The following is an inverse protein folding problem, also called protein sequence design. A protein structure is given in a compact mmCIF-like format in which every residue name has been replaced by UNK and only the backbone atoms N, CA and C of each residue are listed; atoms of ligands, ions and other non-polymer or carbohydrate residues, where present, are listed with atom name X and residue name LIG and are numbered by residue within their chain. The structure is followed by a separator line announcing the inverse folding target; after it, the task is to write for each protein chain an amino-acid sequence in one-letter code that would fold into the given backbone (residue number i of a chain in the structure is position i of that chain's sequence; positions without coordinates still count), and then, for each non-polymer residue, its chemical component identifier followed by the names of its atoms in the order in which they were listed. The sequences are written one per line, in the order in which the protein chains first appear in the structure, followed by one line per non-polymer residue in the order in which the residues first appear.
data_IF_459772475332
#
_entry.id   IF_459772475332
#
_cell.length_a   1.000
_cell.length_b   1.000
_cell.length_c   1.000
_cell.angle_alpha   90.00
_cell.angle_beta   90.00
_cell.angle_gamma   90.00
#
_symmetry.space_group_name_H-M   'P 1'
#
loop_
_entity.id
_entity.type
_entity.pdbx_description
1 polymer ?
#
# COMPACT_ATOMS: atom_id res chain seq x y z
N UNK A 1 -11.50 -41.69 35.67
CA UNK A 1 -10.34 -41.12 35.67
C UNK A 1 -10.44 -39.87 35.06
N UNK A 2 -10.48 -38.83 36.11
CA UNK A 2 -10.83 -37.49 35.53
C UNK A 2 -9.77 -36.83 34.55
N UNK A 3 -9.63 -36.11 33.84
CA UNK A 3 -9.03 -35.58 33.02
C UNK A 3 -8.73 -33.96 33.71
N UNK A 4 -8.07 -33.88 34.68
CA UNK A 4 -7.76 -32.04 34.94
C UNK A 4 -7.32 -31.21 33.63
N UNK A 5 -8.58 -30.55 33.30
CA UNK A 5 -7.73 -29.52 32.30
C UNK A 5 -7.00 -28.09 33.00
N UNK A 6 -5.70 -28.46 33.04
CA UNK A 6 -4.77 -27.43 33.86
C UNK A 6 -4.60 -26.38 32.54
N UNK A 7 -5.60 -25.54 31.87
CA UNK A 7 -5.06 -24.12 31.62
C UNK A 7 -3.84 -23.88 32.25
N UNK A 8 -3.22 -23.42 30.72
CA UNK A 8 -1.68 -22.87 31.43
C UNK A 8 -1.78 -21.46 32.20
N UNK A 9 -1.40 -21.22 33.23
CA UNK A 9 -1.05 -19.94 33.64
C UNK A 9 -0.93 -18.62 32.69
N UNK A 10 -1.51 -17.61 32.74
CA UNK A 10 -1.15 -16.48 31.61
C UNK A 10 0.20 -16.39 31.69
N UNK A 11 1.26 -16.27 30.84
CA UNK A 11 2.35 -16.01 30.31
C UNK A 11 2.53 -14.32 30.93
N UNK A 12 3.01 -13.79 32.28
CA UNK A 12 3.14 -12.55 32.43
C UNK A 12 3.87 -11.72 31.38
N UNK A 13 3.70 -10.58 31.28
CA UNK A 13 5.12 -9.90 30.46
C UNK A 13 6.57 -9.84 31.17
N UNK A 14 7.49 -10.58 30.07
CA UNK A 14 8.77 -10.10 31.00
C UNK A 14 9.19 -9.09 31.26
N UNK A 15 10.25 -8.93 31.77
CA UNK A 15 10.66 -7.69 32.16
C UNK A 15 11.57 -6.77 31.46
N UNK A 16 11.47 -7.32 29.96
CA UNK A 16 12.11 -6.56 29.23
C UNK A 16 10.62 -5.33 29.00
N UNK A 17 9.53 -6.06 28.67
CA UNK A 17 8.06 -5.19 28.46
C UNK A 17 7.67 -4.47 30.10
N UNK A 18 8.25 -4.37 30.60
CA UNK A 18 7.94 -3.87 31.82
C UNK A 18 7.74 -2.43 32.06
N UNK A 19 8.13 -1.84 30.76
CA UNK A 19 7.54 -0.47 30.04
C UNK A 19 6.67 0.17 29.14
N UNK A 20 6.26 -1.51 28.80
CA UNK A 20 4.76 -1.35 28.01
C UNK A 20 3.58 -0.90 28.82
N UNK A 21 2.53 -0.37 28.14
CA UNK A 21 1.68 0.37 28.77
C UNK A 21 0.42 0.16 28.04
N UNK A 22 -0.48 -0.11 28.43
CA UNK A 22 -1.48 0.33 27.02
C UNK A 22 -2.38 1.23 26.90
N UNK A 23 -1.53 2.14 27.01
CA UNK A 23 -1.67 3.72 27.44
C UNK A 23 -0.83 4.84 26.25
N UNK A 24 -0.45 3.72 25.25
CA UNK A 24 0.63 4.17 24.34
C UNK A 24 1.97 5.05 24.95
N UNK A 25 2.59 4.30 26.10
CA UNK A 25 4.16 4.71 26.33
C UNK A 25 4.50 3.47 25.86
N UNK A 26 5.24 3.77 24.71
CA UNK A 26 6.29 2.95 23.86
C UNK A 26 7.29 2.12 25.07
N UNK A 27 7.81 1.09 24.72
CA UNK A 27 9.11 0.23 25.02
C UNK A 27 10.30 0.58 24.79
N UNK A 28 9.90 1.54 23.76
CA UNK A 28 11.42 2.22 22.91
C UNK A 28 10.54 4.00 23.15
N UNK A 29 11.93 4.27 23.55
CA UNK A 29 11.61 5.96 23.54
C UNK A 29 11.57 6.34 21.76
N UNK A 30 10.34 5.84 21.84
CA UNK A 30 9.92 6.84 19.98
C UNK A 30 9.03 7.95 20.31
N UNK A 31 9.94 8.61 21.01
CA UNK A 31 9.55 10.16 21.97
C UNK A 31 8.94 10.96 20.81
N UNK A 32 8.19 10.43 19.70
CA UNK A 32 7.24 11.13 18.81
C UNK A 32 5.91 10.55 17.97
N UNK A 33 5.89 9.39 18.66
CA UNK A 33 4.37 9.13 18.24
C UNK A 33 3.75 9.24 19.77
N UNK A 34 2.63 10.73 19.44
CA UNK A 34 2.26 10.77 20.61
C UNK A 34 0.92 10.04 20.26
N UNK A 35 0.82 8.43 20.63
CA UNK A 35 -0.19 7.95 20.68
C UNK A 35 -1.46 8.69 21.61
N UNK A 36 -2.37 9.03 21.07
CA UNK A 36 -3.79 9.90 21.81
C UNK A 36 -3.67 9.33 22.98
N UNK A 37 -3.26 9.73 24.39
CA UNK A 37 -3.79 9.30 25.31
C UNK A 37 -5.15 9.20 25.54
N UNK A 38 -6.09 8.71 26.49
CA UNK A 38 -7.38 8.02 26.09
C UNK A 38 -7.85 9.48 25.69
N UNK A 39 -8.57 9.63 24.75
CA UNK A 39 -9.69 10.31 24.14
C UNK A 39 -10.00 11.47 25.15
N UNK A 40 -9.72 12.49 25.69
CA UNK A 40 -10.91 13.67 26.32
C UNK A 40 -12.29 13.44 26.09
N UNK A 41 -12.72 13.01 25.33
CA UNK A 41 -13.94 12.88 25.09
C UNK A 41 -14.85 11.52 25.30
N UNK A 42 -14.05 10.54 25.70
CA UNK A 42 -14.69 9.23 26.03
C UNK A 42 -14.73 8.12 24.78
N UNK A 43 -13.85 8.85 23.64
CA UNK A 43 -13.25 7.67 23.21
C UNK A 43 -12.89 6.12 23.17
N UNK A 44 -13.52 4.96 22.23
CA UNK A 44 -12.92 3.63 23.04
C UNK A 44 -11.31 3.78 22.90
N UNK A 45 -10.68 2.83 24.03
CA UNK A 45 -9.50 2.72 23.60
C UNK A 45 -8.89 2.15 22.52
N UNK A 46 -7.67 2.40 21.77
CA UNK A 46 -7.37 1.81 20.49
C UNK A 46 -7.17 0.66 20.76
N UNK A 47 -7.47 -0.74 19.78
CA UNK A 47 -7.11 -1.82 19.90
C UNK A 47 -5.20 -1.61 20.37
N UNK A 48 -4.56 -3.01 20.96
CA UNK A 48 -3.61 -3.27 21.56
C UNK A 48 -3.29 -4.50 20.81
N UNK A 49 -2.26 -4.62 19.77
CA UNK A 49 -2.17 -6.02 18.91
C UNK A 49 -1.79 -7.11 19.81
N UNK A 50 -0.94 -6.11 21.14
CA UNK A 50 0.25 -7.51 22.18
C UNK A 50 -0.36 -7.84 23.04
N UNK A 51 -1.17 -7.08 23.64
CA UNK A 51 -2.00 -7.08 25.07
C UNK A 51 -3.70 -7.15 24.84
N UNK A 52 -4.38 -8.23 25.61
CA UNK A 52 -5.44 -7.97 26.55
C UNK A 52 -5.81 -7.08 26.71
N UNK A 53 -7.29 -6.02 27.07
CA UNK A 53 -7.49 -5.48 28.10
C UNK A 53 -7.20 -5.23 29.79
N UNK A 54 -6.98 -6.85 29.69
CA UNK A 54 -6.36 -7.18 31.18
C UNK A 54 -5.07 -7.08 31.59
N UNK A 55 -4.33 -6.75 30.71
CA UNK A 55 -3.29 -6.89 30.56
C UNK A 55 -2.18 -7.83 30.15
N UNK A 56 -2.83 -8.93 30.02
CA UNK A 56 -2.51 -10.43 29.38
C UNK A 56 -1.73 -10.39 28.14
N UNK A 57 -1.15 -11.00 27.57
CA UNK A 57 -0.52 -11.31 26.36
C UNK A 57 -1.58 -11.96 25.21
N UNK A 58 -1.67 -11.75 24.09
CA UNK A 58 -2.29 -12.39 23.49
C UNK A 58 -1.33 -13.62 22.68
N UNK A 59 -2.22 -14.52 22.49
CA UNK A 59 -1.71 -16.21 22.25
C UNK A 59 -0.98 -15.43 21.26
N UNK A 60 -1.35 -14.69 19.73
CA UNK A 60 -0.15 -15.04 19.11
C UNK A 60 1.07 -14.28 19.04
N UNK A 61 1.33 -13.23 20.35
CA UNK A 61 2.43 -12.55 20.43
C UNK A 61 3.16 -13.63 21.72
N UNK A 62 3.16 -14.67 22.16
CA UNK A 62 3.54 -15.56 23.29
C UNK A 62 4.59 -16.15 23.12
N UNK A 63 5.08 -16.08 21.78
CA UNK A 63 6.65 -17.14 21.21
C UNK A 63 7.52 -16.21 21.22
N UNK A 64 7.19 -14.53 20.39
CA UNK A 64 7.57 -13.58 20.38
C UNK A 64 7.95 -12.95 21.74
N UNK A 65 7.09 -12.64 22.86
CA UNK A 65 7.61 -12.06 24.00
C UNK A 65 8.25 -12.89 24.92
N UNK A 66 8.33 -14.68 24.82
CA UNK A 66 8.91 -15.32 25.52
C UNK A 66 10.65 -15.17 24.97
N UNK A 67 10.74 -15.30 23.42
CA UNK A 67 12.18 -15.25 22.91
C UNK A 67 12.30 -13.66 23.00
N UNK A 68 12.33 -12.85 23.35
CA UNK A 68 12.55 -11.22 23.50
C UNK A 68 12.51 -11.25 25.27
N UNK A 69 12.14 -11.60 26.27
CA UNK A 69 12.40 -11.95 27.45
C UNK A 69 13.19 -12.40 28.03
N UNK A 70 13.53 -14.11 27.21
CA UNK A 70 14.54 -14.37 27.37
C UNK A 70 16.37 -13.76 27.21
N UNK A 71 15.80 -13.25 26.53
CA UNK A 71 17.35 -12.09 25.91
C UNK A 71 17.25 -10.82 26.93
N UNK A 72 16.55 -10.30 27.47
CA UNK A 72 16.92 -9.09 28.38
C UNK A 72 16.98 -8.05 27.56
N UNK A 73 16.90 -6.43 27.73
CA UNK A 73 16.65 -5.27 27.44
C UNK A 73 18.14 -5.08 26.63
N UNK A 74 19.55 -5.54 26.74
CA UNK A 74 20.66 -5.54 26.77
C UNK A 74 20.69 -5.99 25.18
N UNK A 75 20.47 -7.29 25.14
CA UNK A 75 20.34 -7.34 24.05
C UNK A 75 19.95 -7.09 23.11
N UNK A 76 18.24 -6.99 23.49
CA UNK A 76 17.58 -6.36 22.57
C UNK A 76 18.12 -5.30 21.82
N UNK A 77 18.41 -4.22 22.88
CA UNK A 77 19.44 -2.98 21.64
C UNK A 77 20.24 -3.89 21.02
N UNK A 78 20.95 -4.55 21.45
CA UNK A 78 22.35 -4.89 21.02
C UNK A 78 22.07 -5.69 19.68
N UNK A 79 20.70 -6.24 19.14
CA UNK A 79 19.55 -6.73 18.10
C UNK A 79 19.44 -5.45 17.41
N UNK A 80 18.90 -4.48 17.63
CA UNK A 80 18.75 -3.33 17.17
C UNK A 80 19.85 -2.39 16.38
N UNK A 81 20.55 -2.31 17.29
CA UNK A 81 21.81 -1.86 16.62
C UNK A 81 22.66 -2.87 15.39
N UNK A 82 22.69 -3.96 15.47
CA UNK A 82 23.13 -4.96 14.20
C UNK A 82 22.49 -4.85 13.05
N UNK A 83 20.74 -4.48 13.44
CA UNK A 83 19.93 -4.33 12.35
C UNK A 83 19.97 -2.98 11.67
N UNK A 84 20.44 -2.25 12.83
CA UNK A 84 20.46 -0.76 12.23
C UNK A 84 21.92 -0.63 11.02
N UNK A 85 22.68 -1.42 11.39
CA UNK A 85 23.77 -1.45 10.56
C UNK A 85 23.35 -2.24 9.25
N UNK A 86 22.96 -3.67 9.60
CA UNK A 86 22.77 -4.24 8.35
C UNK A 86 21.87 -3.52 7.24
N UNK A 87 21.20 -2.33 8.05
CA UNK A 87 20.25 -1.56 6.84
C UNK A 87 21.65 -0.97 6.25
N UNK A 88 22.50 -0.28 7.27
CA UNK A 88 23.21 0.75 6.47
C UNK A 88 24.44 0.17 5.23
N UNK A 89 24.84 -1.42 5.61
CA UNK A 89 25.86 -1.99 4.58
C UNK A 89 24.91 -2.14 3.60
N UNK A 90 23.21 -2.47 3.79
CA UNK A 90 22.88 -2.72 2.25
C UNK A 90 22.23 -1.83 1.59
N UNK A 91 22.23 -0.79 1.97
CA UNK A 91 21.85 0.63 1.48
C UNK A 91 21.21 0.80 1.69
N UNK A 92 19.55 0.14 2.31
CA UNK A 92 18.59 0.45 2.40
C UNK A 92 18.19 1.86 2.57
N UNK A 93 17.68 2.69 1.98
CA UNK A 93 17.16 4.30 1.73
C UNK A 93 16.21 4.22 1.73
N UNK A 94 15.47 5.79 2.08
CA UNK A 94 14.06 6.19 1.92
C UNK A 94 14.85 7.30 1.34
N UNK A 95 14.47 8.46 0.38
CA UNK A 95 14.64 9.85 -0.19
C UNK A 95 13.25 10.65 0.48
N UNK A 96 13.49 11.29 1.55
CA UNK A 96 12.52 12.22 2.08
C UNK A 96 12.42 13.38 1.44
N UNK A 97 11.27 13.99 0.51
CA UNK A 97 11.14 15.46 -0.13
C UNK A 97 11.17 16.44 1.09
N UNK A 98 12.17 17.45 1.16
CA UNK A 98 12.38 18.08 2.24
C UNK A 98 12.21 19.49 1.30
N UNK A 99 11.16 20.32 1.10
CA UNK A 99 11.34 21.37 0.41
C UNK A 99 11.27 21.18 -1.02
N UNK A 100 11.16 20.05 -1.78
CA UNK A 100 10.46 20.05 -2.76
C UNK A 100 12.34 19.22 -2.98
N UNK A 101 13.39 18.97 -2.32
CA UNK A 101 14.74 17.96 -2.62
C UNK A 101 14.77 17.30 -1.56
N UNK A 102 14.97 15.87 -2.58
CA UNK A 102 15.08 14.51 -1.82
C UNK A 102 16.51 14.56 -0.93
N UNK A 103 15.95 14.13 0.36
CA UNK A 103 17.17 13.78 1.24
C UNK A 103 17.36 12.40 1.88
N UNK A 104 18.15 11.64 1.39
CA UNK A 104 18.12 10.34 1.96
C UNK A 104 18.14 10.30 3.37
N UNK A 105 17.52 9.08 4.12
CA UNK A 105 17.20 8.47 5.21
C UNK A 105 17.93 7.50 5.33
N UNK A 106 18.58 6.71 6.69
CA UNK A 106 18.36 5.69 6.51
C UNK A 106 17.05 4.75 6.67
N UNK A 107 16.94 3.89 5.98
CA UNK A 107 15.18 2.96 6.54
C UNK A 107 15.46 2.89 7.95
N UNK A 108 14.38 2.72 8.60
CA UNK A 108 14.23 2.16 10.17
C UNK A 108 13.28 0.50 10.16
N UNK A 109 13.99 -0.42 10.58
CA UNK A 109 13.18 -1.63 11.00
C UNK A 109 13.44 -1.56 12.64
N UNK A 110 11.81 -1.63 12.88
CA UNK A 110 11.82 -2.01 14.28
C UNK A 110 12.19 -3.33 14.35
N UNK A 111 12.95 -3.90 15.86
CA UNK A 111 13.35 -5.24 16.24
C UNK A 111 12.24 -5.89 16.63
N UNK A 112 11.21 -5.41 17.04
CA UNK A 112 9.83 -6.11 16.97
C UNK A 112 8.81 -5.90 16.08
N UNK A 113 8.82 -6.61 15.70
CA UNK A 113 7.56 -6.74 14.25
C UNK A 113 6.77 -6.92 14.67
N UNK A 114 5.58 -6.39 14.08
CA UNK A 114 3.99 -6.34 14.09
C UNK A 114 3.72 -8.24 13.95
N UNK A 115 3.03 -8.64 14.81
CA UNK A 115 2.45 -9.94 14.55
C UNK A 115 1.17 -9.89 13.66
N UNK A 116 0.41 -10.52 12.95
CA UNK A 116 -0.67 -11.00 12.11
C UNK A 116 -0.94 -12.41 12.72
N UNK A 117 -1.91 -12.83 13.32
CA UNK A 117 -2.11 -14.50 13.40
C UNK A 117 -2.89 -14.70 12.49
N UNK A 118 -2.67 -16.29 12.55
CA UNK A 118 -2.97 -17.34 10.88
C UNK A 118 -4.46 -16.75 10.71
N UNK A 119 -5.06 -16.63 11.65
CA UNK A 119 -7.02 -16.74 11.44
C UNK A 119 -6.95 -15.56 11.02
N UNK A 120 -6.64 -14.00 11.46
CA UNK A 120 -6.62 -12.74 11.30
C UNK A 120 -6.12 -12.78 9.66
N UNK A 121 -5.25 -12.82 9.29
CA UNK A 121 -4.45 -13.48 7.93
C UNK A 121 -5.26 -13.58 7.18
N UNK A 122 -6.20 -15.04 7.24
CA UNK A 122 -6.82 -15.47 6.49
C UNK A 122 -8.05 -15.21 6.32
N UNK A 123 -8.61 -14.46 7.03
CA UNK A 123 -9.99 -13.46 6.60
C UNK A 123 -9.70 -12.48 6.36
N UNK A 124 -8.70 -11.83 6.37
CA UNK A 124 -8.19 -10.53 6.57
C UNK A 124 -7.64 -10.53 4.86
N UNK A 125 -6.74 -12.02 4.29
CA UNK A 125 -6.68 -12.63 2.81
C UNK A 125 -7.83 -12.46 1.94
N UNK A 126 -8.82 -13.03 1.93
CA UNK A 126 -9.99 -13.29 1.91
C UNK A 126 -10.68 -11.71 1.48
N UNK A 127 -10.75 -10.77 2.39
CA UNK A 127 -11.81 -9.55 2.31
C UNK A 127 -10.90 -9.17 1.36
N UNK A 128 -9.08 -8.88 1.44
CA UNK A 128 -8.50 -7.67 0.47
C UNK A 128 -8.49 -8.20 -1.05
N UNK A 129 -8.66 -9.62 -1.41
CA UNK A 129 -8.71 -10.22 -2.31
C UNK A 129 -10.04 -9.92 -3.19
N UNK A 130 -11.11 -9.37 -2.14
CA UNK A 130 -12.60 -9.63 -2.49
C UNK A 130 -12.85 -8.01 -2.93
N UNK A 131 -12.49 -7.07 -2.20
CA UNK A 131 -12.05 -5.58 -2.36
C UNK A 131 -11.20 -5.22 -3.40
N UNK A 132 -9.95 -6.17 -3.73
CA UNK A 132 -9.35 -5.59 -5.08
C UNK A 132 -9.92 -5.93 -6.64
N UNK A 133 -10.77 -7.23 -6.19
CA UNK A 133 -11.95 -7.36 -7.18
C UNK A 133 -12.90 -6.38 -7.30
N UNK A 134 -13.24 -6.20 -6.35
CA UNK A 134 -14.28 -4.59 -6.87
C UNK A 134 -13.77 -3.95 -7.46
N UNK A 135 -12.51 -2.90 -7.18
CA UNK A 135 -11.94 -2.38 -7.21
C UNK A 135 -11.27 -2.47 -8.84
N UNK A 136 -11.18 -3.48 -9.15
CA UNK A 136 -10.73 -3.75 -10.73
C UNK A 136 -12.04 -3.82 -11.53
N UNK A 137 -12.68 -4.54 -11.10
CA UNK A 137 -14.22 -4.46 -11.98
C UNK A 137 -14.77 -2.78 -12.50
N UNK A 138 -14.69 -2.01 -11.03
CA UNK A 138 -15.13 -0.49 -11.10
C UNK A 138 -13.89 -0.05 -12.26
N UNK A 139 -12.62 -0.25 -12.28
CA UNK A 139 -11.80 0.25 -13.00
C UNK A 139 -11.98 0.06 -14.52
N UNK A 140 -12.08 -1.02 -14.75
CA UNK A 140 -12.72 -1.78 -15.99
C UNK A 140 -14.35 -0.73 -16.73
N UNK A 141 -14.78 -0.85 -15.92
CA UNK A 141 -16.85 0.02 -16.14
C UNK A 141 -16.35 0.95 -16.14
N UNK A 142 -15.29 1.99 -15.55
CA UNK A 142 -15.33 3.50 -15.57
C UNK A 142 -14.80 3.59 -16.78
N UNK A 143 -13.58 2.96 -17.46
CA UNK A 143 -13.11 2.97 -18.93
C UNK A 143 -13.94 3.02 -20.18
N UNK A 144 -14.48 1.44 -19.93
CA UNK A 144 -15.25 0.91 -20.71
C UNK A 144 -17.03 1.33 -20.81
N UNK A 145 -18.05 0.80 -20.31
CA UNK A 145 -18.95 1.04 -20.24
C UNK A 145 -20.22 2.01 -19.27
N UNK A 146 -19.00 2.45 -18.34
CA UNK A 146 -20.03 3.20 -17.04
C UNK A 146 -21.07 3.09 -16.94
N UNK A 147 -21.51 1.88 -16.46
CA UNK A 147 -22.53 1.02 -15.82
C UNK A 147 -22.75 1.90 -14.71
N UNK A 148 -21.87 1.36 -14.11
CA UNK A 148 -22.05 2.34 -12.27
C UNK A 148 -22.24 3.64 -12.41
N UNK A 149 -21.89 4.28 -13.73
CA UNK A 149 -22.11 5.87 -13.47
C UNK A 149 -23.63 5.63 -14.42
N UNK A 150 -23.96 5.65 -15.06
CA UNK A 150 -25.16 5.44 -15.96
C UNK A 150 -26.40 4.88 -14.81
N UNK A 151 -26.00 3.80 -13.81
CA UNK A 151 -27.26 3.37 -12.96
C UNK A 151 -27.43 4.62 -11.76
N UNK A 152 -26.16 5.67 -11.49
CA UNK A 152 -26.31 6.26 -10.16
C UNK A 152 -25.34 5.98 -9.26
N UNK A 153 -25.24 4.70 -9.21
CA UNK A 153 -24.31 4.05 -8.11
C UNK A 153 -22.72 4.97 -8.01
N UNK A 154 -22.56 5.00 -9.15
CA UNK A 154 -21.02 6.17 -9.04
C UNK A 154 -21.32 7.62 -9.34
N UNK A 155 -21.22 8.60 -8.30
CA UNK A 155 -21.36 9.88 -8.67
C UNK A 155 -20.42 10.41 -9.87
N UNK A 156 -21.04 10.92 -10.84
CA UNK A 156 -19.49 11.28 -12.10
C UNK A 156 -18.57 12.34 -11.94
N UNK A 157 -18.85 13.23 -10.71
CA UNK A 157 -17.84 14.10 -10.02
C UNK A 157 -17.13 13.14 -8.96
N UNK A 158 -17.07 12.39 -8.89
CA UNK A 158 -15.81 11.06 -8.08
C UNK A 158 -15.25 10.64 -9.50
N UNK A 159 -15.69 10.54 -10.31
CA UNK A 159 -14.20 9.65 -11.41
C UNK A 159 -13.88 11.11 -12.13
N UNK A 160 -14.92 12.07 -12.78
CA UNK A 160 -13.92 12.80 -13.70
C UNK A 160 -13.55 14.16 -13.14
N UNK A 161 -13.72 14.16 -11.67
CA UNK A 161 -13.23 15.26 -10.94
C UNK A 161 -11.68 14.62 -10.57
N UNK A 162 -11.48 13.92 -10.46
CA UNK A 162 -10.48 13.01 -10.10
C UNK A 162 -9.14 13.57 -10.68
N UNK A 163 -7.86 13.44 -10.75
CA UNK A 163 -6.62 13.54 -11.07
C UNK A 163 -6.36 12.34 -11.91
N UNK A 164 -6.41 10.92 -11.24
CA UNK A 164 -6.47 9.87 -11.49
C UNK A 164 -6.85 9.42 -12.45
N UNK A 165 -7.98 10.08 -12.73
CA UNK A 165 -9.07 9.69 -14.49
C UNK A 165 -7.98 9.92 -15.81
N UNK A 166 -7.74 9.57 -16.54
CA UNK A 166 -6.92 9.95 -17.49
C UNK A 166 -8.10 9.18 -19.01
N UNK A 167 -8.32 10.83 -19.44
CA UNK A 167 -9.44 10.55 -20.79
C UNK A 167 -8.93 9.80 -21.90
N UNK A 168 -7.34 9.84 -21.66
CA UNK A 168 -6.81 9.04 -22.96
C UNK A 168 -7.10 7.70 -22.41
N UNK A 169 -6.72 7.26 -22.00
CA UNK A 169 -6.91 6.03 -21.48
C UNK A 169 -8.47 5.17 -21.96
N UNK A 170 -9.76 5.80 -22.01
CA UNK A 170 -10.86 5.31 -22.58
C UNK A 170 -10.40 4.67 -23.77
N UNK A 171 -11.29 3.59 -23.32
CA UNK A 171 -11.00 2.39 -24.65
C UNK A 171 -10.29 1.75 -25.14
N UNK A 172 -9.36 1.92 -24.28
CA UNK A 172 -7.58 1.03 -24.41
C UNK A 172 -8.37 -0.19 -23.97
N UNK A 173 -7.06 -1.19 -25.15
CA UNK A 173 -7.51 -2.41 -24.95
C UNK A 173 -6.48 -2.75 -23.22
N UNK A 174 -6.84 -3.50 -22.43
CA UNK A 174 -6.38 -3.76 -21.22
C UNK A 174 -6.17 -5.67 -21.40
N UNK A 175 -5.19 -5.74 -21.96
CA UNK A 175 -4.34 -7.20 -22.07
C UNK A 175 -4.30 -7.83 -20.44
N UNK A 176 -4.21 -9.11 -20.33
CA UNK A 176 -4.46 -9.49 -19.02
C UNK A 176 -5.64 -9.67 -18.55
N UNK A 177 -5.57 -10.63 -17.21
CA UNK A 177 -6.85 -10.80 -16.12
C UNK A 177 -7.55 -9.95 -15.70
N UNK A 178 -6.57 -8.76 -15.42
CA UNK A 178 -6.81 -8.04 -14.45
C UNK A 178 -6.25 -6.23 -15.02
N UNK A 179 -7.13 -5.27 -14.83
CA UNK A 179 -6.50 -3.77 -14.90
C UNK A 179 -5.86 -3.63 -13.94
N UNK A 180 -6.35 -3.97 -12.85
CA UNK A 180 -5.26 -3.61 -11.67
C UNK A 180 -4.45 -4.67 -10.99
N UNK A 181 -3.11 -4.95 -12.01
CA UNK A 181 -2.08 -5.81 -11.32
C UNK A 181 -1.65 -5.57 -10.13
N UNK A 182 -1.07 -4.44 -9.14
CA UNK A 182 -0.79 -4.27 -8.09
C UNK A 182 -2.06 -3.52 -7.35
N UNK A 183 -2.63 -3.61 -6.14
CA UNK A 183 -3.00 -2.94 -5.07
C UNK A 183 -2.27 -3.41 -3.52
N UNK A 184 -2.36 -2.55 -3.21
CA UNK A 184 -2.34 -1.77 -1.75
C UNK A 184 -2.87 -1.64 -0.74
N UNK A 185 -2.71 -1.94 0.49
CA UNK A 185 -4.19 -1.28 1.49
C UNK A 185 -3.23 -0.38 2.86
N UNK A 186 -3.30 0.53 2.46
CA UNK A 186 -3.49 0.78 3.85
C UNK A 186 -4.19 0.73 5.41
N UNK A 187 -4.10 -0.12 6.19
CA UNK A 187 -5.53 -1.06 7.33
C UNK A 187 -4.72 -0.23 8.53
N UNK A 188 -5.78 -0.44 9.41
CA UNK A 188 -5.58 -0.33 11.10
C UNK A 188 -6.27 -1.11 11.28
N UNK A 189 -6.38 -1.17 12.49
CA UNK A 189 -7.66 -1.83 13.93
C UNK A 189 -8.59 -1.20 14.48
N UNK A 190 -10.01 -1.53 13.91
CA UNK A 190 -10.94 -0.61 15.02
C UNK A 190 -11.01 -1.28 16.57
N UNK A 191 -11.21 -0.29 17.76
CA UNK A 191 -11.63 -0.41 19.15
C UNK A 191 -11.70 -2.01 18.91
N UNK A 192 -12.51 -2.58 18.42
CA UNK A 192 -13.14 -3.92 18.53
C UNK A 192 -12.42 -4.91 17.94
N UNK A 193 -11.03 -4.48 17.69
CA UNK A 193 -9.91 -5.22 16.32
C UNK A 193 -10.26 -6.19 15.41
N UNK A 194 -11.54 -5.45 14.04
CA UNK A 194 -11.57 -5.70 12.97
C UNK A 194 -10.55 -4.85 12.39
N UNK A 195 -10.31 -5.47 10.97
CA UNK A 195 -9.81 -4.62 10.18
C UNK A 195 -10.30 -3.92 9.26
N UNK A 196 -10.25 -2.21 8.97
CA UNK A 196 -10.82 -1.53 8.26
C UNK A 196 -9.52 -0.67 7.55
N UNK A 197 -9.98 -0.42 6.19
CA UNK A 197 -9.18 0.23 5.21
C UNK A 197 -9.06 1.55 5.44
N UNK A 198 -8.34 2.09 5.10
CA UNK A 198 -7.32 3.92 5.04
C UNK A 198 -7.53 4.41 3.70
N UNK A 199 -6.96 3.58 2.88
CA UNK A 199 -6.72 4.24 1.47
C UNK A 199 -6.51 2.83 0.53
N UNK A 200 -6.52 2.97 -0.55
CA UNK A 200 -6.19 1.87 -1.59
C UNK A 200 -5.09 2.81 -2.14
N UNK A 201 -4.17 2.15 -2.76
CA UNK A 201 -2.98 2.28 -3.59
C UNK A 201 -3.43 1.36 -4.79
N UNK A 202 -3.59 2.29 -6.35
CA UNK A 202 -3.59 1.32 -7.12
C UNK A 202 -2.91 1.85 -8.24
N UNK A 203 -2.34 3.10 -8.50
CA UNK A 203 -1.62 3.87 -9.38
C UNK A 203 -0.47 2.82 -9.64
N UNK A 204 0.24 3.35 -8.78
CA UNK A 204 2.00 2.52 -8.65
C UNK A 204 2.07 2.46 -7.20
N UNK A 205 1.77 1.54 -6.64
CA UNK A 205 1.79 1.24 -5.24
C UNK A 205 2.98 0.74 -4.80
N UNK A 206 3.67 0.87 -3.87
CA UNK A 206 5.42 1.07 -3.30
C UNK A 206 5.08 0.00 -2.01
N UNK A 207 6.63 -0.06 -1.59
CA UNK A 207 6.88 -0.88 -0.39
C UNK A 207 6.90 -2.22 -0.40
N UNK A 208 7.11 -3.13 -1.80
CA UNK A 208 7.33 -4.54 -1.78
C UNK A 208 8.64 -4.76 -1.80
N UNK A 209 9.55 -3.87 -2.07
CA UNK A 209 10.87 -4.27 -2.11
C UNK A 209 11.50 -3.82 -0.81
N UNK A 210 11.35 -2.86 0.42
CA UNK A 210 10.95 -2.81 1.71
C UNK A 210 10.45 -3.53 2.80
N UNK A 211 9.41 -4.71 2.03
CA UNK A 211 8.91 -5.53 2.81
C UNK A 211 10.19 -6.82 2.82
N UNK A 212 10.13 -7.39 1.76
CA UNK A 212 11.41 -7.63 1.38
C UNK A 212 12.66 -8.43 1.75
N UNK A 213 12.92 -6.75 2.17
CA UNK A 213 14.34 -6.58 2.35
C UNK A 213 14.10 -7.22 4.25
N UNK A 214 13.09 -6.00 4.87
CA UNK A 214 12.72 -6.04 6.31
C UNK A 214 12.89 -7.37 6.83
N UNK A 215 11.93 -8.26 6.06
CA UNK A 215 11.63 -9.23 6.48
C UNK A 215 13.12 -10.53 6.38
N UNK A 216 14.22 -10.09 4.89
CA UNK A 216 15.14 -10.68 5.10
C UNK A 216 16.32 -10.17 6.25
N UNK A 217 16.50 -9.31 6.62
CA UNK A 217 17.18 -8.71 7.63
C UNK A 217 16.71 -8.89 8.88
N UNK A 218 15.47 -9.25 9.30
CA UNK A 218 14.76 -9.22 10.34
C UNK A 218 15.21 -11.02 11.20
N UNK A 219 14.96 -11.64 9.72
CA UNK A 219 15.54 -13.22 9.36
C UNK A 219 17.06 -13.55 10.05
N UNK A 220 17.45 -12.73 10.09
CA UNK A 220 19.14 -13.24 9.96
C UNK A 220 19.55 -12.37 11.10
N UNK A 221 18.94 -11.37 11.49
CA UNK A 221 19.26 -11.06 13.17
C UNK A 221 18.98 -11.95 14.45
N UNK A 222 17.42 -12.65 14.29
CA UNK A 222 16.64 -13.60 14.62
C UNK A 222 16.44 -14.36 14.29
N UNK A 223 17.56 -15.27 13.93
CA UNK A 223 17.02 -16.72 13.48
C UNK A 223 15.91 -18.04 14.23
N UNK A 224 16.31 -18.09 15.86
CA UNK A 224 16.23 -18.73 16.21
C UNK A 224 14.51 -18.05 16.74
N UNK A 225 13.82 -17.00 16.74
CA UNK A 225 12.22 -16.24 17.15
C UNK A 225 12.06 -16.31 15.46
N UNK A 226 12.65 -16.72 14.64
CA UNK A 226 11.76 -16.76 13.27
C UNK A 226 11.61 -18.37 13.25
N UNK A 227 11.90 -18.88 13.74
CA UNK A 227 11.98 -20.56 13.58
C UNK A 227 10.90 -20.50 15.07
N UNK A 228 10.94 -20.54 15.83
CA UNK A 228 10.21 -20.32 17.13
C UNK A 228 8.85 -19.57 16.45
N UNK A 229 8.11 -18.76 15.87
CA UNK A 229 7.21 -18.21 15.39
C UNK A 229 6.65 -18.42 14.00
N UNK A 230 7.72 -19.42 12.98
CA UNK A 230 7.57 -19.98 11.71
C UNK A 230 6.61 -18.67 10.78
N UNK A 231 6.70 -17.56 10.79
CA UNK A 231 6.04 -16.79 9.86
C UNK A 231 5.96 -17.13 8.27
N UNK A 232 4.57 -16.63 7.83
CA UNK A 232 4.35 -17.46 6.30
C UNK A 232 5.71 -16.38 5.41
N UNK A 233 5.91 -17.70 4.46
CA UNK A 233 7.54 -17.25 3.66
C UNK A 233 6.83 -15.85 2.41
N UNK A 234 7.53 -14.73 2.05
CA UNK A 234 7.44 -13.88 1.60
C UNK A 234 7.92 -14.16 0.42
N UNK A 235 8.74 -15.08 0.43
CA UNK A 235 9.99 -15.42 -0.95
C UNK A 235 8.91 -15.89 -2.48
N UNK A 236 7.75 -16.66 -2.46
CA UNK A 236 6.98 -17.33 -3.57
C UNK A 236 6.44 -15.57 -4.20
N UNK A 237 5.75 -14.87 -3.54
CA UNK A 237 5.41 -13.75 -4.28
C UNK A 237 6.44 -12.84 -5.63
N UNK A 238 7.63 -12.63 -5.34
CA UNK A 238 8.16 -12.94 -6.59
C UNK A 238 8.76 -13.54 -7.57
N UNK A 239 8.32 -14.72 -7.63
CA UNK A 239 7.92 -15.75 -8.98
C UNK A 239 6.54 -15.67 -9.25
N UNK A 240 5.57 -15.06 -8.25
CA UNK A 240 4.36 -15.42 -9.22
C UNK A 240 4.26 -14.23 -9.98
N UNK A 241 4.85 -12.77 -8.96
CA UNK A 241 4.50 -11.90 -9.82
C UNK A 241 5.14 -11.86 -11.12
N UNK A 242 6.42 -12.30 -11.22
CA UNK A 242 7.15 -12.16 -12.73
C UNK A 242 6.73 -13.24 -13.54
N UNK A 243 5.80 -14.63 -13.33
CA UNK A 243 5.24 -15.24 -14.09
C UNK A 243 3.47 -14.42 -14.83
N UNK A 244 3.21 -13.55 -13.48
CA UNK A 244 2.44 -13.13 -14.28
C UNK A 244 2.07 -11.85 -15.07
N UNK A 245 3.52 -11.16 -14.49
CA UNK A 245 3.06 -9.98 -15.57
C UNK A 245 3.64 -10.89 -17.26
N UNK A 246 4.16 -11.54 -17.78
CA UNK A 246 4.15 -12.59 -18.76
C UNK A 246 2.68 -12.67 -19.38
N UNK A 247 1.77 -12.78 -18.46
CA UNK A 247 0.29 -13.29 -18.91
C UNK A 247 -0.20 -11.95 -19.79
N UNK A 248 0.50 -10.21 -19.28
CA UNK A 248 0.27 -9.76 -19.91
C UNK A 248 1.13 -9.04 -20.87
N UNK A 249 1.58 -9.74 -21.68
CA UNK A 249 2.03 -9.65 -23.15
C UNK A 249 1.10 -9.36 -24.04
N UNK A 250 1.52 -8.15 -24.99
CA UNK A 250 0.43 -8.22 -26.13
C UNK A 250 0.30 -9.38 -27.05
N UNK A 251 -0.62 -9.06 -27.88
CA UNK A 251 -1.27 -10.90 -28.26
C UNK A 251 0.22 -11.17 -29.57
N UNK A 252 0.23 -11.99 -29.41
CA UNK A 252 1.60 -12.82 -30.59
C UNK A 252 2.99 -12.53 -29.92
N UNK A 253 2.96 -12.15 -28.78
CA UNK A 253 4.27 -12.44 -28.19
C UNK A 253 3.98 -13.79 -27.10
N UNK A 254 5.34 -14.88 -27.37
CA UNK A 254 5.64 -15.82 -26.49
C UNK A 254 6.90 -15.64 -25.79
N UNK A 255 7.20 -14.54 -26.14
CA UNK A 255 8.51 -14.42 -24.92
C UNK A 255 8.85 -12.83 -24.52
N UNK A 256 8.03 -12.15 -23.49
CA UNK A 256 7.83 -11.16 -23.47
C UNK A 256 8.90 -10.42 -23.07
N UNK A 257 9.43 -9.02 -23.18
CA UNK A 257 10.37 -8.61 -22.42
C UNK A 257 9.95 -7.47 -21.49
N UNK A 258 10.14 -7.94 -20.16
CA UNK A 258 9.16 -7.10 -19.35
C UNK A 258 10.35 -6.13 -18.90
N UNK A 259 10.20 -4.56 -18.39
CA UNK A 259 10.66 -3.85 -17.55
C UNK A 259 10.29 -2.78 -16.59
N UNK A 260 10.67 -2.31 -15.59
CA UNK A 260 10.14 -1.83 -14.64
C UNK A 260 10.43 -0.27 -14.87
N UNK A 261 9.57 0.62 -15.22
CA UNK A 261 9.83 1.79 -15.42
C UNK A 261 9.86 2.80 -14.02
N UNK A 262 11.34 3.14 -13.73
CA UNK A 262 11.06 4.28 -12.13
C UNK A 262 11.19 5.73 -13.01
N UNK A 263 10.94 6.18 -11.59
CA UNK A 263 11.06 7.99 -12.13
C UNK A 263 12.94 8.36 -11.94
N UNK A 264 13.77 6.98 -11.80
CA UNK A 264 15.06 7.30 -11.35
C UNK A 264 15.57 7.73 -9.59
N UNK A 265 16.26 7.60 -9.66
CA UNK A 265 17.12 7.57 -8.46
C UNK A 265 16.87 8.81 -7.23
N UNK A 266 16.20 9.55 -7.32
CA UNK A 266 16.24 10.57 -6.40
C UNK A 266 14.48 10.50 -6.19
N UNK A 267 13.58 9.29 -6.65
CA UNK A 267 12.54 8.67 -6.19
C UNK A 267 12.07 8.82 -4.62
N UNK A 268 11.38 8.86 -3.90
CA UNK A 268 11.30 8.52 -2.30
C UNK A 268 11.50 7.43 -2.33
N UNK A 269 11.01 6.18 -3.32
CA UNK A 269 11.31 4.62 -3.32
C UNK A 269 12.25 4.34 -4.24
N UNK A 270 13.03 4.94 -4.37
CA UNK A 270 13.99 4.38 -5.47
C UNK A 270 14.55 2.99 -5.33
N UNK A 271 15.30 3.15 -3.46
CA UNK A 271 15.82 1.48 -3.58
C UNK A 271 14.45 0.54 -3.92
N UNK A 272 13.52 0.79 -3.18
CA UNK A 272 12.28 -0.29 -3.48
C UNK A 272 11.91 -0.84 -4.36
N UNK A 273 12.36 0.28 -5.55
CA UNK A 273 11.96 -0.14 -7.18
C UNK A 273 12.89 -0.88 -7.51
N UNK A 274 13.98 -0.48 -7.04
CA UNK A 274 15.55 -1.15 -7.53
C UNK A 274 15.45 -2.91 -6.98
N UNK A 275 15.37 -2.57 -5.47
CA UNK A 275 15.34 -3.98 -4.91
C UNK A 275 14.47 -5.10 -5.46
N UNK A 276 12.62 -4.54 -6.69
CA UNK A 276 11.97 -5.02 -6.94
C UNK A 276 12.52 -5.72 -7.85
N UNK A 277 13.40 -4.90 -8.96
CA UNK A 277 13.29 -4.75 -10.50
C UNK A 277 14.76 -6.16 -10.30
N UNK A 278 15.41 -5.96 -9.66
CA UNK A 278 16.40 -6.99 -8.79
C UNK A 278 15.70 -8.55 -8.45
N UNK A 279 14.76 -8.25 -7.64
CA UNK A 279 14.29 -9.61 -7.21
C UNK A 279 13.36 -10.39 -8.62
N UNK A 280 12.72 -9.42 -9.44
CA UNK A 280 11.96 -10.05 -10.14
C UNK A 280 12.90 -10.41 -11.62
N UNK A 281 13.97 -10.41 -11.49
CA UNK A 281 15.34 -10.41 -12.73
C UNK A 281 14.66 -9.33 -13.92
N UNK A 282 13.91 -8.33 -13.50
CA UNK A 282 13.71 -7.29 -14.99
C UNK A 282 14.77 -6.19 -15.27
N UNK A 283 14.70 -5.52 -16.02
CA UNK A 283 15.57 -4.51 -16.28
C UNK A 283 14.71 -3.39 -15.42
N UNK A 284 15.66 -2.77 -14.81
CA UNK A 284 15.21 -1.04 -14.03
C UNK A 284 15.56 -0.01 -15.52
N UNK A 285 14.77 0.66 -15.68
CA UNK A 285 14.83 1.56 -17.11
C UNK A 285 13.70 3.10 -16.24
N UNK A 286 14.80 4.01 -16.49
CA UNK A 286 14.09 5.85 -16.81
C UNK A 286 13.96 5.84 -18.23
N UNK A 287 12.78 6.95 -18.23
CA UNK A 287 12.01 7.31 -19.25
C UNK A 287 12.88 7.64 -20.47
N UNK A 288 14.12 8.21 -19.90
CA UNK A 288 15.37 8.41 -21.15
C UNK A 288 15.96 7.20 -21.56
N UNK A 289 15.88 6.08 -21.21
CA UNK A 289 16.44 5.30 -21.57
C UNK A 289 15.30 4.20 -22.78
N UNK A 290 14.34 4.74 -22.85
CA UNK A 290 13.09 4.21 -23.60
C UNK A 290 12.92 5.50 -25.02
N UNK A 291 12.37 4.57 -26.08
CA UNK A 291 11.90 5.60 -27.14
C UNK A 291 11.25 5.05 -27.80
N UNK A 292 10.13 5.55 -28.10
CA UNK A 292 9.35 4.93 -29.29
C UNK A 292 9.05 4.96 -30.87
N UNK A 293 9.16 4.04 -31.35
CA UNK A 293 9.35 3.80 -32.83
C UNK A 293 8.00 3.16 -33.51
N UNK A 294 7.74 3.75 -34.63
CA UNK A 294 6.16 3.31 -35.42
C UNK A 294 5.59 3.04 -34.43
N UNK A 295 5.21 2.96 -33.44
CA UNK A 295 4.06 2.86 -32.24
C UNK A 295 4.96 1.88 -31.40
N UNK A 296 6.02 1.48 -31.37
CA UNK A 296 6.27 -0.30 -30.31
C UNK A 296 7.76 0.93 -29.72
N UNK A 297 7.70 0.43 -28.68
CA UNK A 297 8.25 0.87 -27.56
C UNK A 297 9.77 -0.47 -27.29
N UNK A 298 10.98 0.84 -27.16
CA UNK A 298 12.15 -0.10 -27.05
C UNK A 298 13.20 0.69 -26.03
N UNK A 299 14.13 -0.57 -25.35
CA UNK A 299 15.05 0.39 -24.62
C UNK A 299 16.14 0.41 -25.11
N UNK A 300 17.13 1.35 -24.79
CA UNK A 300 18.04 1.48 -25.43
C UNK A 300 19.78 -0.17 -24.24
N UNK A 301 20.16 -0.45 -25.10
CA UNK A 301 21.12 -1.58 -24.67
C UNK A 301 22.46 -1.51 -25.02
N UNK A 302 23.53 -1.67 -24.44
CA UNK A 302 24.48 -1.62 -25.49
C UNK A 302 24.65 -1.26 -27.06
N UNK A 303 24.30 -0.21 -26.92
CA UNK A 303 24.36 0.78 -28.19
C UNK A 303 23.16 -0.26 -29.85
N UNK A 304 22.39 -1.20 -28.96
CA UNK A 304 21.29 -1.77 -29.74
C UNK A 304 19.47 -1.26 -29.06
N UNK A 305 18.71 -1.53 -29.78
CA UNK A 305 17.21 -0.92 -29.16
C UNK A 305 16.59 -2.67 -28.99
N UNK A 306 16.14 -2.57 -27.98
CA UNK A 306 15.67 -4.18 -27.52
C UNK A 306 13.76 -3.91 -27.39
N UNK A 307 13.11 -4.46 -27.78
CA UNK A 307 11.75 -4.51 -27.69
C UNK A 307 11.49 -4.48 -26.51
N UNK A 308 10.31 -3.74 -25.88
CA UNK A 308 9.75 -3.76 -24.63
C UNK A 308 8.38 -3.85 -24.89
N UNK A 309 7.74 -5.39 -24.46
CA UNK A 309 6.42 -5.58 -24.52
C UNK A 309 5.71 -5.48 -23.41
N UNK A 310 6.12 -5.72 -22.25
CA UNK A 310 5.70 -4.88 -20.79
C UNK A 310 6.24 -4.34 -19.96
N UNK A 311 5.19 -2.95 -19.70
CA UNK A 311 6.06 -2.00 -18.16
C UNK A 311 5.36 -1.88 -16.76
N UNK A 312 6.16 -2.79 -15.86
CA UNK A 312 5.66 -2.45 -14.73
C UNK A 312 5.97 -0.89 -14.66
N UNK A 313 4.72 0.02 -14.71
CA UNK A 313 5.02 1.27 -14.16
C UNK A 313 5.03 1.47 -12.82
N UNK A 314 6.42 2.26 -12.33
CA UNK A 314 6.78 2.95 -11.10
C UNK A 314 6.74 4.38 -11.14
N UNK A 315 5.84 4.89 -11.77
CA UNK A 315 5.92 6.51 -12.57
C UNK A 315 4.35 6.58 -12.47
N UNK A 316 3.81 7.90 -11.99
CA UNK A 316 2.37 8.32 -11.59
C UNK A 316 1.80 8.44 -13.00
N UNK A 317 0.81 7.87 -13.61
CA UNK A 317 0.11 7.85 -15.11
C UNK A 317 0.26 8.73 -15.72
N UNK A 318 0.01 10.09 -14.99
CA UNK A 318 0.08 11.71 -15.61
C UNK A 318 1.07 11.87 -16.40
N UNK A 319 1.86 11.06 -15.63
CA UNK A 319 4.07 11.14 -15.82
C UNK A 319 3.98 10.31 -17.33
N UNK A 320 3.58 9.66 -17.50
CA UNK A 320 4.03 8.38 -18.78
C UNK A 320 4.08 9.03 -19.87
N UNK A 321 3.20 9.72 -20.38
CA UNK A 321 3.53 10.19 -21.40
C UNK A 321 3.84 12.24 -21.80
N UNK A 322 4.66 12.79 -21.99
CA UNK A 322 4.68 13.99 -22.41
C UNK A 322 3.86 14.68 -23.18
N UNK A 323 3.22 13.84 -24.40
CA UNK A 323 2.98 14.16 -25.45
C UNK A 323 1.94 14.24 -25.13
N UNK A 324 0.85 12.88 -24.84
CA UNK A 324 -0.36 12.90 -24.53
C UNK A 324 -1.08 13.23 -23.51
N UNK A 325 -0.18 13.49 -22.50
CA UNK A 325 -1.00 13.22 -20.95
C UNK A 325 0.08 14.85 -20.11
N UNK A 326 1.19 14.78 -19.86
CA UNK A 326 1.64 15.88 -18.80
C UNK A 326 2.87 16.42 -19.57
N UNK A 327 3.07 17.50 -20.45
CA UNK A 327 3.90 17.98 -21.12
C UNK A 327 5.02 18.49 -20.69
N UNK A 328 4.77 18.84 -19.13
CA UNK A 328 6.22 19.23 -18.48
C UNK A 328 6.94 17.79 -17.81
N UNK A 329 6.67 16.80 -18.05
CA UNK A 329 7.22 15.57 -17.55
C UNK A 329 8.62 14.86 -18.41
N UNK A 330 9.10 14.49 -17.76
CA UNK A 330 10.89 14.19 -18.05
C UNK A 330 10.88 12.68 -17.97
N UNK A 331 9.92 12.12 -17.02
CA UNK A 331 9.65 10.73 -16.34
C UNK A 331 8.92 9.90 -17.20
N UNK A 332 8.45 10.31 -18.07
CA UNK A 332 8.20 10.11 -18.73
C UNK A 332 8.18 8.94 -20.62
N UNK A 333 8.04 8.46 -21.19
CA UNK A 333 8.17 8.11 -22.68
C UNK A 333 7.36 8.96 -24.17
N UNK A 334 7.72 9.77 -24.55
CA UNK A 334 7.18 10.25 -25.52
C UNK A 334 6.38 9.32 -26.52
N UNK A 335 5.17 9.21 -27.03
CA UNK A 335 4.21 7.96 -27.68
C UNK A 335 4.25 6.97 -27.24
N UNK A 336 3.95 7.17 -25.91
CA UNK A 336 4.06 5.62 -24.86
C UNK A 336 1.93 5.67 -24.87
N UNK A 337 1.35 6.25 -24.88
CA UNK A 337 -0.10 6.21 -25.00
C UNK A 337 -0.27 5.72 -26.07
N UNK A 338 0.32 6.01 -27.72
CA UNK A 338 0.06 5.48 -28.64
C UNK A 338 0.41 4.34 -29.04
N UNK A 339 1.95 3.75 -28.29
CA UNK A 339 2.19 2.60 -28.24
C UNK A 339 1.11 1.73 -27.43
N UNK A 340 0.42 1.71 -26.07
CA UNK A 340 -0.57 1.22 -25.36
C UNK A 340 -1.73 1.24 -26.51
N UNK A 341 -2.07 1.90 -27.09
CA UNK A 341 -3.59 2.25 -27.93
C UNK A 341 -3.27 1.36 -29.13
N UNK A 342 -2.37 1.06 -30.08
CA UNK A 342 -1.95 0.43 -30.67
C UNK A 342 -1.50 -1.41 -30.29
N UNK A 343 -1.93 -1.35 -28.99
CA UNK A 343 -1.82 -2.70 -28.56
C UNK A 343 -0.12 -3.85 -28.81
N UNK A 344 1.02 -2.61 -28.77
CA UNK A 344 2.23 -3.21 -29.03
C UNK A 344 3.19 -3.15 -27.89
N UNK A 345 2.74 -2.47 -26.83
CA UNK A 345 3.06 -2.83 -25.53
C UNK A 345 1.97 -2.60 -24.45
N UNK A 346 2.18 -3.39 -22.88
CA UNK A 346 1.07 -3.08 -22.08
C UNK A 346 1.56 -2.74 -20.95
N UNK A 347 0.98 -1.43 -20.30
CA UNK A 347 1.55 -0.73 -19.04
C UNK A 347 0.65 -1.21 -17.81
N UNK A 348 1.62 -2.11 -16.70
CA UNK A 348 1.00 -2.39 -15.29
C UNK A 348 1.38 -1.42 -14.33
N UNK A 349 0.41 -0.92 -13.54
CA UNK A 349 -1.14 -1.19 -13.37
C UNK A 349 -1.58 -0.20 -15.04
N UNK A 350 -2.44 0.03 -15.11
CA UNK A 350 -2.88 0.53 -16.73
C UNK A 350 -3.58 2.52 -16.48
N UNK A 351 -2.89 2.82 -17.08
CA UNK A 351 -2.94 4.04 -17.30
C UNK A 351 -4.20 4.97 -17.04
N UNK A 352 -4.38 5.24 -15.81
CA UNK A 352 -5.93 5.63 -15.38
C UNK A 352 -6.33 5.19 -13.87
N UNK A 353 -5.51 4.01 -13.35
CA UNK A 353 -6.03 2.97 -12.14
C UNK A 353 -5.47 3.82 -11.36
N UNK A 354 -5.14 4.86 -11.07
CA UNK A 354 -5.19 5.83 -9.60
C UNK A 354 -6.49 6.68 -9.70
N UNK A 355 -7.75 6.56 -10.39
CA UNK A 355 -9.01 7.24 -9.87
C UNK A 355 -9.80 6.38 -9.26
N UNK A 356 -9.46 4.67 -8.92
CA UNK A 356 -9.91 3.98 -7.84
C UNK A 356 -9.39 4.08 -6.43
N UNK A 357 -8.79 5.13 -6.76
CA UNK A 357 -7.52 5.74 -5.45
C UNK A 357 -8.29 6.59 -4.42
N UNK A 358 -9.58 7.21 -5.22
CA UNK A 358 -10.48 8.23 -4.27
C UNK A 358 -11.05 8.27 -3.47
N UNK A 359 -10.62 8.71 -2.36
CA UNK A 359 -11.03 7.91 -1.14
C UNK A 359 -12.56 8.55 -1.04
N UNK A 360 -13.35 9.44 -1.55
CA UNK A 360 -14.29 9.23 -1.91
C UNK A 360 -15.61 7.89 -2.19
N UNK A 361 -14.80 7.25 -2.92
CA UNK A 361 -15.04 5.75 -3.27
C UNK A 361 -15.95 5.01 -2.12
N UNK A 362 -14.68 5.20 -0.90
CA UNK A 362 -15.05 4.56 0.61
C UNK A 362 -16.43 4.68 0.43
N UNK A 363 -17.30 5.58 0.35
CA UNK A 363 -18.54 6.32 0.83
C UNK A 363 -19.63 5.11 0.03
N UNK A 364 -19.00 4.79 -0.98
CA UNK A 364 -20.01 4.24 -2.00
C UNK A 364 -19.47 2.41 -2.12
N UNK A 365 -18.34 1.88 -1.48
CA UNK A 365 -17.77 0.33 -2.09
C UNK A 365 -18.74 -0.02 -1.50
N UNK A 366 -19.38 -0.43 -0.41
CA UNK A 366 -20.42 -0.90 0.51
C UNK A 366 -21.51 -1.22 -0.53
N UNK A 367 -21.78 -0.12 -0.97
CA UNK A 367 -22.96 -0.57 -2.32
C UNK A 367 -22.77 -1.04 -3.79
N UNK A 368 -21.27 -0.93 -4.15
CA UNK A 368 -20.92 -1.07 -4.81
C UNK A 368 -20.57 -2.74 -5.30
N UNK A 369 -20.26 -3.44 -3.69
CA UNK A 369 -19.62 -4.52 -4.00
C UNK A 369 -20.60 -5.51 -4.17
N UNK A 370 -21.98 -5.91 -4.00
CA UNK A 370 -23.29 -6.41 -3.96
C UNK A 370 -23.87 -6.64 -5.78
N UNK A 371 -23.51 -5.22 -6.35
CA UNK A 371 -23.24 -5.18 -7.55
C UNK A 371 -22.80 -5.74 -8.70
N UNK A 372 -21.00 -5.86 -8.22
CA UNK A 372 -19.87 -6.01 -9.20
C UNK A 372 -19.81 -7.23 -8.98
N UNK A 373 -19.87 -7.83 -7.63
CA UNK A 373 -19.08 -9.08 -7.43
C UNK A 373 -20.42 -10.22 -6.43
N UNK A 374 -21.18 -9.95 -6.38
CA UNK A 374 -22.95 -10.57 -5.58
C UNK A 374 -22.69 -11.11 -4.18
N UNK A 375 -21.87 -10.55 -3.58
CA UNK A 375 -21.18 -10.46 -2.09
C UNK A 375 -21.55 -8.77 -1.38
N UNK A 376 -21.73 -8.72 0.21
CA UNK A 376 -21.60 -7.84 0.91
C UNK A 376 -19.86 -7.32 0.72
N UNK A 377 -19.50 -6.15 1.30
CA UNK A 377 -18.36 -5.77 1.16
C UNK A 377 -17.41 -6.28 2.82
N UNK A 378 -16.41 -7.32 2.30
CA UNK A 378 -16.05 -7.81 3.51
C UNK A 378 -14.81 -7.46 4.43
N UNK A 379 -13.86 -6.64 4.00
CA UNK A 379 -13.39 -5.41 4.38
C UNK A 379 -13.98 -3.74 4.62
N UNK A 380 -14.17 -3.27 4.97
CA UNK A 380 -15.07 -2.09 5.20
C UNK A 380 -14.01 -0.98 5.42
N UNK A 381 -14.45 0.27 4.75
CA UNK A 381 -13.72 1.34 4.94
C UNK A 381 -13.83 1.88 6.28
N UNK A 382 -13.01 2.77 6.62
CA UNK A 382 -13.08 3.68 7.45
C UNK A 382 -14.07 4.56 7.71
N UNK A 383 -14.92 5.07 8.44
CA UNK A 383 -15.98 5.97 8.46
C UNK A 383 -16.21 7.18 7.55
N UNK A 384 -16.07 7.31 6.08
CA UNK A 384 -15.64 8.42 5.48
C UNK A 384 -16.67 9.16 5.12
N UNK A 385 -16.98 10.36 4.52
CA UNK A 385 -17.91 11.51 4.17
C UNK A 385 -17.43 12.09 3.06
N UNK A 386 -18.54 12.63 2.14
CA UNK A 386 -17.98 12.82 0.61
C UNK A 386 -18.99 14.21 0.80
N UNK A 387 -18.13 15.54 0.54
CA UNK A 387 -18.49 16.95 0.32
C UNK A 387 -19.77 17.00 -0.65
N UNK A 388 -19.52 15.96 -2.07
CA UNK A 388 -20.15 16.39 -2.96
C UNK A 388 -21.53 15.95 -3.17
N UNK A 389 -21.86 14.80 -1.89
CA UNK A 389 -23.55 14.83 -1.62
C UNK A 389 -23.67 15.42 -0.36
N UNK A 390 -25.41 16.48 -0.49
CA UNK A 390 -25.81 17.43 0.22
C UNK A 390 -26.24 16.59 1.86
N UNK A 391 -26.47 15.26 1.97
CA UNK A 391 -26.84 14.91 3.33
C UNK A 391 -25.31 14.89 3.55
N UNK A 392 -24.27 13.73 3.35
CA UNK A 392 -22.79 13.72 3.81
C UNK A 392 -22.85 14.92 4.35
N UNK A 393 -22.24 16.37 3.59
CA UNK A 393 -21.83 17.76 3.65
C UNK A 393 -22.51 17.96 4.86
N UNK A 394 -24.07 18.05 5.00
CA UNK A 394 -24.63 18.55 6.31
C UNK A 394 -24.41 18.04 7.33
N UNK A 395 -23.99 16.53 7.96
CA UNK A 395 -23.51 15.86 8.68
C UNK A 395 -22.04 16.34 8.97
N UNK A 396 -20.89 16.27 7.84
CA UNK A 396 -19.29 16.98 8.18
C UNK A 396 -19.54 18.55 8.71
N UNK A 397 -20.75 19.67 8.11
CA UNK A 397 -20.72 20.58 8.92
C UNK A 397 -21.09 20.70 10.36
N UNK A 398 -21.82 19.66 10.93
CA UNK A 398 -21.97 19.55 12.28
C UNK A 398 -20.85 18.54 13.35
N UNK A 399 -20.10 17.63 12.28
CA UNK A 399 -18.89 17.06 13.26
C UNK A 399 -17.79 18.01 12.51
N UNK A 400 -17.60 19.13 12.21
CA UNK A 400 -16.70 19.45 11.67
C UNK A 400 -15.27 19.14 12.82
N UNK A 401 -15.42 19.82 14.19
CA UNK A 401 -14.32 19.45 14.60
C UNK A 401 -13.72 18.53 15.20
N UNK A 402 -14.35 17.11 14.32
CA UNK A 402 -13.95 15.62 14.92
C UNK A 402 -13.79 15.11 13.42
N UNK A 403 -13.60 15.64 12.43
CA UNK A 403 -12.92 15.37 11.30
C UNK A 403 -12.01 15.57 11.23
N UNK A 404 -11.16 14.57 9.56
CA UNK A 404 -9.85 15.33 9.48
C UNK A 404 -10.93 15.34 7.54
N UNK A 405 -10.22 16.31 7.37
CA UNK A 405 -10.83 17.15 6.16
C UNK A 405 -9.49 16.61 4.96
N UNK A 406 -10.11 15.93 3.84
CA UNK A 406 -8.72 15.81 3.00
C UNK A 406 -8.80 16.40 1.74
N UNK A 407 -8.24 16.39 1.09
CA UNK A 407 -8.63 16.83 -0.84
C UNK A 407 -8.46 15.84 -1.48
N UNK A 408 -9.56 15.33 -1.96
CA UNK A 408 -9.55 14.11 -2.93
C UNK A 408 -9.40 14.51 -4.04
N UNK A 409 -8.47 15.74 -4.66
CA UNK A 409 -7.74 16.16 -5.83
C UNK A 409 -6.00 15.57 -5.35
N UNK A 410 -6.15 16.20 -3.97
CA UNK A 410 -4.21 16.20 -4.17
C UNK A 410 -3.95 14.99 -2.69
N UNK A 411 -5.61 14.48 -2.17
CA UNK A 411 -4.65 13.33 -1.31
C UNK A 411 -4.21 14.32 0.31
N UNK A 412 -4.24 15.90 0.31
CA UNK A 412 -3.74 16.06 1.21
C UNK A 412 -4.88 16.61 2.56
N UNK A 413 -3.84 16.39 3.73
CA UNK A 413 -5.45 16.96 4.48
C UNK A 413 -5.13 18.10 4.71
N UNK A 414 -6.34 19.06 4.66
CA UNK A 414 -6.35 20.03 4.78
C UNK A 414 -6.44 20.49 5.86
N UNK A 415 -7.09 19.52 6.86
CA UNK A 415 -6.83 20.16 8.85
C UNK A 415 -7.29 19.17 9.30
N UNK A 416 -6.24 19.08 10.31
CA UNK A 416 -6.87 17.91 11.46
C UNK A 416 -7.30 19.24 12.52
N UNK A 417 -8.67 18.08 13.40
CA UNK A 417 -8.93 18.80 14.01
C UNK A 417 -9.46 20.40 14.22
N UNK A 418 -10.22 20.77 13.61
CA UNK A 418 -10.15 22.18 13.60
C UNK A 418 -10.22 23.36 14.92
N UNK A 419 -9.14 23.26 15.62
CA UNK A 419 -9.26 24.07 16.95
C UNK A 419 -9.33 25.55 16.83
N UNK A 420 -9.64 26.24 15.53
CA UNK A 420 -9.25 27.39 15.75
C UNK A 420 -10.59 27.80 14.58
N UNK A 421 -11.72 28.08 15.39
CA UNK A 421 -12.77 28.54 14.77
C UNK A 421 -12.71 29.78 13.74
N UNK A 422 -11.74 30.25 13.03
CA UNK A 422 -11.61 31.23 12.00
C UNK A 422 -11.64 30.35 10.88
N UNK A 423 -11.61 28.96 10.77
CA UNK A 423 -10.87 27.99 9.50
C UNK A 423 -12.17 27.35 9.45
N UNK A 424 -13.29 27.58 9.69
CA UNK A 424 -14.63 26.94 9.73
C UNK A 424 -15.58 27.97 8.85
N UNK A 425 -14.71 29.12 8.64
CA UNK A 425 -15.60 30.09 7.43
C UNK A 425 -14.89 30.00 6.10
N UNK A 426 -14.19 29.36 5.59
CA UNK A 426 -13.49 29.33 4.59
C UNK A 426 -14.13 28.30 3.85
#
# INVERSE_FOLDING_TARGET
MTVSSDKPAGVGLPAVFDRYRPDGSALFDVARLTAPTASPNGAAAPYDEMLHADGRVRTAWTDLVAGYGLRGDARLRSAAGRLAGAVGDEGVVYNQVIGGTPVARDWQIDPVPLLIDGNDWSSLEKAIIQRSTVLDLLLRDLYRDQKTIRSGLVPPEMVFGHPGYIRKAVRLELPGPHALFLHALDLGRAPDGRFEAYADRTQAPSGIGFAMIDRRLLSRTFPQLFQTCAPRPVTNFAGTVRLALFDYAPPGVDDPTVAVLSPGSMSETAYDQAYLAAVLGFPLVEGSDLTVRDGVVYMRSLGKFKRVDVLLRRIDAEYADPLDLRTDSRLGVAGLVEAVSRGTVTVVNTLGSGVVENPALHTILDSLAPVLVDEDLALPSVPTYWAGDDVQRSKIRAELGELVLTNFRTGEEVVAPLADAAARTA
#
